data_IF_341563245058
#
_entry.id   IF_341563245058
#
_cell.length_a   1.000
_cell.length_b   1.000
_cell.length_c   1.000
_cell.angle_alpha   90.00
_cell.angle_beta   90.00
_cell.angle_gamma   90.00
#
_symmetry.space_group_name_H-M   'P 1'
#
loop_
_entity.id
_entity.type
_entity.pdbx_description
1 polymer ?
#
# COMPACT_ATOMS: atom_id res chain seq x y z
N UNK A 1 1.79 -9.51 11.15
CA UNK A 1 2.31 -8.50 10.40
C UNK A 1 3.58 -8.48 10.74
N UNK A 2 4.27 -8.08 10.58
CA UNK A 2 5.85 -7.73 10.79
C UNK A 2 6.37 -6.64 11.68
N UNK A 3 7.21 -6.56 12.13
CA UNK A 3 7.64 -5.63 13.09
C UNK A 3 8.07 -4.02 12.21
N UNK A 4 8.28 -4.44 10.97
CA UNK A 4 8.33 -2.86 9.87
C UNK A 4 7.49 -2.37 9.71
N UNK A 5 6.23 -3.24 9.47
CA UNK A 5 4.79 -2.69 8.88
C UNK A 5 4.89 -1.92 9.87
N UNK A 6 4.50 -1.97 11.65
CA UNK A 6 4.06 -1.16 12.75
C UNK A 6 5.10 -0.48 12.74
N UNK A 7 6.62 -0.42 12.46
CA UNK A 7 7.45 0.46 12.56
C UNK A 7 7.21 1.45 11.82
N UNK A 8 6.60 1.59 10.18
CA UNK A 8 6.26 2.29 9.13
C UNK A 8 5.06 2.79 9.03
N UNK A 9 4.48 2.10 10.28
CA UNK A 9 2.98 2.53 10.34
C UNK A 9 2.28 4.29 10.31
N UNK A 10 2.89 4.77 10.81
CA UNK A 10 2.86 6.12 10.99
C UNK A 10 2.70 7.00 9.56
N UNK A 11 3.83 6.66 9.03
CA UNK A 11 4.16 6.82 7.42
C UNK A 11 2.80 6.09 6.58
N UNK A 12 2.68 5.11 7.08
CA UNK A 12 1.49 4.59 5.72
C UNK A 12 0.30 5.50 5.98
N UNK A 13 0.42 6.19 6.96
CA UNK A 13 -1.10 6.54 7.77
C UNK A 13 -0.88 8.19 7.12
N UNK A 14 0.67 8.56 7.18
CA UNK A 14 0.34 9.65 6.03
C UNK A 14 0.40 9.52 5.12
N UNK A 15 0.63 8.78 4.26
CA UNK A 15 0.35 8.69 3.05
C UNK A 15 -1.33 8.67 2.62
N UNK A 16 -2.13 7.73 3.46
CA UNK A 16 -3.22 6.99 3.23
C UNK A 16 -4.01 8.79 3.35
N UNK A 17 -3.55 9.69 4.72
CA UNK A 17 -4.38 10.74 4.99
C UNK A 17 -4.03 12.04 3.40
N UNK A 18 -2.96 11.78 2.96
CA UNK A 18 -2.50 12.89 1.75
C UNK A 18 -3.22 12.89 1.18
N UNK A 19 -4.32 13.24 0.20
CA UNK A 19 -4.97 13.57 -1.05
C UNK A 19 -3.94 13.40 -2.18
N UNK A 20 -2.93 14.07 -1.84
CA UNK A 20 -2.19 14.80 -2.90
C UNK A 20 -1.40 13.70 -3.34
N UNK A 21 -1.67 13.43 -4.88
CA UNK A 21 -0.84 12.70 -5.71
C UNK A 21 0.60 13.40 -5.90
N UNK A 22 0.96 14.16 -5.64
CA UNK A 22 2.41 14.70 -5.92
C UNK A 22 3.10 14.37 -4.66
N UNK A 23 2.88 14.81 -3.89
CA UNK A 23 2.75 14.21 -2.08
C UNK A 23 2.99 13.11 -1.74
N UNK A 24 2.17 11.72 -2.53
CA UNK A 24 2.26 10.78 -2.03
C UNK A 24 3.88 10.18 -2.79
N UNK A 25 3.34 10.85 -4.68
CA UNK A 25 5.22 10.24 -5.23
C UNK A 25 6.35 10.38 -4.58
N UNK A 26 6.17 12.03 -4.19
CA UNK A 26 7.27 12.27 -3.60
C UNK A 26 8.10 11.35 -1.95
N UNK A 27 7.23 11.01 -1.18
CA UNK A 27 7.29 10.15 -0.18
C UNK A 27 7.54 8.72 -0.90
N UNK A 28 7.28 7.97 -2.04
CA UNK A 28 7.52 6.70 -2.24
C UNK A 28 8.93 7.24 -3.32
N UNK A 29 9.27 8.01 -3.55
CA UNK A 29 10.30 8.42 -4.09
C UNK A 29 11.72 8.24 -3.40
N UNK A 30 11.19 8.96 -2.53
CA UNK A 30 12.55 8.81 -1.10
C UNK A 30 12.05 7.93 -0.21
N UNK A 31 11.35 7.42 -0.18
CA UNK A 31 10.88 6.05 0.69
C UNK A 31 12.43 5.01 0.68
N UNK A 32 12.82 4.46 1.76
CA UNK A 32 13.66 3.65 2.13
C UNK A 32 13.24 2.27 1.92
N UNK A 33 14.40 1.23 1.50
CA UNK A 33 14.01 -0.12 1.06
C UNK A 33 13.00 -0.56 2.35
N UNK A 34 12.83 -0.21 3.45
CA UNK A 34 12.26 -0.94 4.83
C UNK A 34 10.89 -0.58 4.28
N UNK A 35 10.69 0.78 3.86
CA UNK A 35 8.87 1.08 3.40
C UNK A 35 8.70 0.68 2.38
N UNK A 36 9.00 0.26 1.54
CA UNK A 36 9.03 -0.35 0.39
C UNK A 36 8.28 -2.03 0.74
N UNK A 37 9.41 -2.27 1.37
CA UNK A 37 9.35 -3.96 2.20
C UNK A 37 7.86 -3.45 3.28
N UNK A 38 7.62 -2.49 3.51
CA UNK A 38 6.53 -2.99 4.37
C UNK A 38 4.97 -2.55 3.25
N UNK A 39 5.43 -1.60 2.41
CA UNK A 39 4.09 -1.52 1.50
C UNK A 39 3.97 -2.92 0.57
N UNK A 40 4.61 -3.77 0.25
CA UNK A 40 5.03 -4.96 -0.03
C UNK A 40 4.52 -6.01 0.75
N UNK A 41 4.85 -6.39 2.10
CA UNK A 41 4.18 -7.17 3.12
C UNK A 41 2.78 -6.86 3.34
N UNK A 42 2.12 -5.72 3.25
CA UNK A 42 0.55 -5.00 3.47
C UNK A 42 -0.21 -6.07 1.85
N UNK A 43 1.00 -5.54 0.61
CA UNK A 43 0.11 -6.15 -0.49
C UNK A 43 -0.15 -7.64 -0.29
N UNK A 44 0.87 -8.88 0.23
CA UNK A 44 0.81 -9.75 0.64
C UNK A 44 0.07 -10.39 1.04
N UNK A 45 -0.05 -9.40 2.49
CA UNK A 45 -1.57 -9.73 3.23
C UNK A 45 -2.20 -9.90 3.16
N UNK A 46 -2.95 -8.45 1.76
CA UNK A 46 -4.34 -8.61 1.05
C UNK A 46 -4.35 -9.67 0.56
N UNK A 47 -3.41 -10.33 -0.26
CA UNK A 47 -3.27 -11.44 -1.33
C UNK A 47 -3.86 -12.50 -0.15
N UNK A 48 -3.03 -12.85 0.02
CA UNK A 48 -3.61 -14.33 1.43
C UNK A 48 -4.80 -13.70 2.62
N UNK A 49 -5.52 -12.71 2.16
CA UNK A 49 -6.79 -12.56 3.29
C UNK A 49 -6.54 -12.43 4.73
N UNK A 50 -5.46 -11.94 5.02
CA UNK A 50 -5.54 -11.74 6.22
C UNK A 50 -5.60 -10.42 7.00
N UNK A 51 -6.02 -9.42 6.03
CA UNK A 51 -6.55 -8.42 5.87
C UNK A 51 -7.75 -8.25 5.68
N UNK A 52 -8.88 -7.63 6.57
CA UNK A 52 -10.54 -7.87 6.32
C UNK A 52 -10.39 -6.90 5.39
N UNK A 53 -11.11 -7.15 4.05
CA UNK A 53 -11.21 -6.49 3.31
C UNK A 53 -13.05 -6.25 3.08
N UNK A 54 -13.89 -5.28 2.67
CA UNK A 54 -15.03 -4.96 2.22
C UNK A 54 -15.03 -5.33 0.74
N UNK A 55 -16.30 -6.31 0.21
CA UNK A 55 -16.15 -6.37 -1.01
C UNK A 55 -16.26 -5.02 -2.24
N UNK A 56 -16.48 -3.68 -1.57
CA UNK A 56 -16.17 -2.78 -2.37
C UNK A 56 -14.44 -2.86 -2.40
N UNK A 57 -13.98 -2.76 -1.35
CA UNK A 57 -12.37 -2.43 -1.58
C UNK A 57 -11.12 -3.66 -2.11
N UNK A 58 -12.50 -4.44 -2.28
CA UNK A 58 -11.47 -5.87 -3.35
C UNK A 58 -12.01 -5.87 -4.41
N UNK A 59 -13.28 -5.66 -5.16
CA UNK A 59 -13.19 -4.82 -6.14
C UNK A 59 -12.34 -3.80 -6.76
N UNK A 60 -12.58 -2.91 -6.08
CA UNK A 60 -11.53 -1.62 -6.32
C UNK A 60 -9.55 -2.33 -6.68
N UNK A 61 -9.22 -3.22 -5.54
CA UNK A 61 -8.09 -3.75 -5.86
C UNK A 61 -8.14 -4.92 -6.86
N UNK A 62 -9.05 -5.72 -7.12
CA UNK A 62 -8.72 -6.49 -8.09
C UNK A 62 -8.34 -6.01 -9.22
N UNK A 63 -8.88 -4.98 -10.17
CA UNK A 63 -8.07 -4.07 -11.08
C UNK A 63 -6.74 -3.80 -11.52
N UNK A 64 -6.11 -3.78 -10.08
CA UNK A 64 -4.89 -3.87 -9.89
C UNK A 64 -3.72 -5.21 -9.43
N UNK A 65 -4.81 -6.21 -9.26
CA UNK A 65 -4.00 -8.15 -9.48
C UNK A 65 -3.18 -8.15 -9.43
N UNK A 66 -2.47 -7.64 -10.93
CA UNK A 66 -1.10 -8.05 -11.39
C UNK A 66 -0.19 -6.74 -10.38
N UNK A 67 -0.30 -6.11 -10.59
CA UNK A 67 0.67 -4.98 -9.74
C UNK A 67 0.89 -5.00 -8.09
N UNK A 68 -0.65 -6.02 -7.28
CA UNK A 68 -0.43 -6.19 -6.42
C UNK A 68 0.54 -7.78 -5.65
N UNK A 69 0.43 -8.38 -7.23
CA UNK A 69 1.33 -10.01 -7.35
C UNK A 69 2.89 -9.23 -7.35
N UNK A 70 3.06 -8.60 -8.15
CA UNK A 70 4.28 -8.17 -8.36
C UNK A 70 4.98 -7.03 -7.06
N UNK A 71 4.39 -6.19 -6.60
CA UNK A 71 4.38 -5.85 -5.20
C UNK A 71 4.59 -6.60 -4.09
N UNK A 72 3.78 -7.74 -4.19
CA UNK A 72 4.31 -8.86 -2.96
C UNK A 72 5.50 -10.17 -3.29
N UNK A 73 5.87 -9.75 -4.36
CA UNK A 73 7.01 -10.35 -4.69
C UNK A 73 7.95 -10.71 -3.61
N UNK A 74 8.36 -11.44 -3.08
CA UNK A 74 9.58 -11.53 -1.85
C UNK A 74 10.63 -11.06 -2.49
N UNK A 75 11.35 -11.52 -3.80
CA UNK A 75 12.22 -11.17 -4.20
C UNK A 75 12.62 -9.85 -5.23
N UNK A 76 11.47 -9.41 -5.45
CA UNK A 76 11.59 -8.05 -5.77
C UNK A 76 11.85 -6.95 -5.05
N UNK A 77 13.50 -6.83 -6.37
CA UNK A 77 14.56 -5.54 -5.46
C UNK A 77 13.42 -4.22 -5.05
N UNK A 78 13.92 -3.52 -4.46
CA UNK A 78 13.00 -2.02 -3.41
C UNK A 78 12.80 -0.99 -5.09
N UNK A 79 13.98 -1.16 -6.03
CA UNK A 79 13.70 -0.20 -7.55
C UNK A 79 12.11 -0.65 -8.28
N UNK A 80 12.46 -2.10 -7.71
CA UNK A 80 10.84 -2.78 -8.35
C UNK A 80 9.50 -2.29 -8.00
N UNK A 81 10.01 -2.23 -6.28
CA UNK A 81 9.02 -2.32 -5.76
C UNK A 81 8.54 -0.66 -5.62
N UNK A 82 9.21 0.56 -6.00
CA UNK A 82 8.87 1.74 -6.16
C UNK A 82 8.69 2.13 -7.29
N UNK A 83 9.11 1.50 -8.72
CA UNK A 83 8.45 1.18 -9.86
C UNK A 83 7.10 0.81 -9.64
N UNK A 84 6.78 -0.09 -9.35
CA UNK A 84 5.53 -0.67 -9.27
C UNK A 84 4.48 0.41 -8.65
N UNK A 85 5.10 1.19 -7.25
CA UNK A 85 4.12 1.82 -6.74
C UNK A 85 3.78 3.18 -7.31
N UNK A 86 5.01 3.88 -7.85
CA UNK A 86 5.31 5.39 -8.69
C UNK A 86 4.75 4.65 -10.29
N UNK A 87 4.46 3.65 -10.81
CA UNK A 87 3.97 3.32 -12.25
C UNK A 87 2.36 3.44 -11.94
N UNK A 88 1.54 3.84 -12.23
CA UNK A 88 0.13 3.87 -12.33
C UNK A 88 -0.41 3.46 -13.51
N UNK A 89 -1.66 3.38 -13.78
CA UNK A 89 -1.84 2.68 -14.69
C UNK A 89 -1.70 3.13 -16.20
N UNK A 90 -1.31 3.07 -16.76
CA UNK A 90 -0.97 2.98 -18.47
C UNK A 90 -2.01 2.36 -19.27
N UNK A 91 -3.88 2.48 -18.39
CA UNK A 91 -4.35 1.91 -19.41
C UNK A 91 -5.04 3.95 -19.41
N UNK A 92 -5.39 3.97 -20.69
CA UNK A 92 -5.84 5.34 -21.54
C UNK A 92 -7.32 6.34 -20.47
N UNK A 93 -6.33 7.30 -20.57
CA UNK A 93 -7.48 8.50 -20.35
C UNK A 93 -7.17 8.94 -18.54
N UNK A 94 -6.26 10.22 -19.19
CA UNK A 94 -6.49 11.96 -17.93
C UNK A 94 -6.03 11.24 -16.82
N UNK A 95 -4.84 11.59 -16.76
CA UNK A 95 -4.12 12.96 -15.71
C UNK A 95 -4.18 12.34 -14.20
N UNK A 96 -4.31 11.08 -14.12
CA UNK A 96 -4.49 10.84 -12.61
C UNK A 96 -3.83 9.03 -12.01
N UNK A 97 -2.61 9.87 -11.91
CA UNK A 97 -1.46 8.76 -11.55
C UNK A 97 -1.99 8.52 -9.66
N UNK A 98 -3.16 8.11 -9.18
CA UNK A 98 -3.59 8.11 -8.05
C UNK A 98 -4.28 7.02 -7.91
N UNK A 99 -4.28 5.54 -8.56
CA UNK A 99 -5.23 4.38 -8.66
C UNK A 99 -4.92 3.37 -8.27
N UNK A 100 -3.32 2.75 -7.73
CA UNK A 100 -3.10 1.65 -7.21
C UNK A 100 -2.29 2.08 -6.18
N UNK A 101 -1.94 2.87 -5.77
CA UNK A 101 -1.52 3.73 -4.10
C UNK A 101 -2.34 4.43 -3.75
N UNK A 102 -3.35 4.40 -4.19
CA UNK A 102 -5.05 5.22 -3.55
C UNK A 102 -5.48 3.74 -2.92
N UNK A 103 -5.54 2.76 -4.24
CA UNK A 103 -6.78 1.57 -4.04
C UNK A 103 -5.57 0.40 -2.94
N UNK A 104 -4.43 0.96 -2.92
CA UNK A 104 -3.82 -0.17 -1.92
C UNK A 104 -4.17 0.38 -0.59
N UNK A 105 -4.02 1.83 -0.33
CA UNK A 105 -3.98 2.80 0.66
C UNK A 105 -5.40 2.74 1.67
N UNK A 106 -6.50 2.75 0.70
CA UNK A 106 -8.13 3.07 1.19
C UNK A 106 -8.29 1.42 2.28
N UNK A 107 -7.86 0.22 1.70
CA UNK A 107 -7.56 -0.90 2.68
C UNK A 107 -7.40 -1.29 3.89
N UNK A 108 -5.90 -0.69 4.20
CA UNK A 108 -4.97 -0.53 5.03
C UNK A 108 -5.70 0.96 5.73
N UNK A 109 -6.31 1.38 5.63
CA UNK A 109 -6.77 2.87 6.53
C UNK A 109 -8.03 1.92 7.32
N UNK A 110 -8.80 1.04 6.87
CA UNK A 110 -9.76 0.42 8.12
C UNK A 110 -8.61 -0.63 8.37
N UNK A 111 -8.39 -1.78 7.61
CA UNK A 111 -8.56 -2.73 7.69
C UNK A 111 -7.00 -3.17 8.83
N UNK A 112 -5.90 -2.16 8.59
CA UNK A 112 -4.88 -2.46 9.25
C UNK A 112 -4.83 -1.54 10.24
N UNK A 113 -5.12 -0.22 10.38
CA UNK A 113 -4.98 0.50 11.25
C UNK A 113 -6.11 0.14 12.45
N UNK A 114 -7.43 -0.31 12.16
CA UNK A 114 -8.06 -0.88 13.50
C UNK A 114 -7.54 -1.75 14.19
N UNK A 115 -7.30 -3.06 13.70
CA UNK A 115 -6.44 -4.07 14.73
C UNK A 115 -5.00 -3.68 15.28
N UNK A 116 -4.77 -3.11 14.30
CA UNK A 116 -2.81 -2.21 15.06
C UNK A 116 -3.27 -1.40 16.15
N UNK A 117 -4.10 -0.83 15.89
CA UNK A 117 -4.60 0.49 17.38
C UNK A 117 -4.81 -0.06 18.80
N UNK A 118 -5.55 -1.10 18.62
CA UNK A 118 -6.22 -2.10 19.25
C UNK A 118 -4.75 -2.60 19.54
N UNK A 119 -3.67 -2.86 19.26
CA UNK A 119 -2.41 -3.63 19.95
C UNK A 119 -1.58 -2.43 20.38
N UNK A 120 -1.38 -1.55 20.05
CA UNK A 120 -0.74 -0.19 20.60
C UNK A 120 -1.30 0.70 21.36
N UNK A 121 -2.41 1.03 21.25
CA UNK A 121 -3.49 1.89 22.67
C UNK A 121 -3.97 0.81 23.55
N UNK A 122 -3.80 -0.64 23.66
CA UNK A 122 -3.83 -1.69 24.58
C UNK A 122 -2.63 -2.71 25.23
N UNK A 123 -1.89 -1.75 24.95
CA UNK A 123 -0.67 -1.87 25.77
C UNK A 123 -0.25 -0.36 26.91
#
# INVERSE_FOLDING_TARGET
MSELVKKHLLCIQTLNRYKSTKLRRAIIRNADADLLCALAECAYNILKKNVPLTDAQRRALSVYKTNLRALAKKDAPAARRRRILLRGNNQGGGGQTGGFLSALLAPLAGAVFLPLLKQVLLK
#
